data_IF_578199483743
#
_entry.id   IF_578199483743
#
_cell.length_a   1.000
_cell.length_b   1.000
_cell.length_c   1.000
_cell.angle_alpha   90.00
_cell.angle_beta   90.00
_cell.angle_gamma   90.00
#
_symmetry.space_group_name_H-M   'P 1'
#
loop_
_entity.id
_entity.type
_entity.pdbx_description
1 polymer ?
#
# COMPACT_ATOMS: atom_id res chain seq x y z
N UNK A 1 -11.51 -7.73 13.03
CA UNK A 1 -10.13 -8.23 12.39
C UNK A 1 -9.73 -6.98 11.24
N UNK A 2 -9.07 -5.63 11.46
CA UNK A 2 -8.81 -4.70 10.18
C UNK A 2 -7.95 -5.55 9.25
N UNK A 3 -8.02 -5.21 8.09
CA UNK A 3 -7.19 -5.62 7.01
C UNK A 3 -7.57 -4.28 6.22
N UNK A 4 -6.47 -3.87 5.73
CA UNK A 4 -5.55 -2.87 4.92
C UNK A 4 -5.36 -3.46 3.76
N UNK A 5 -5.63 -2.83 2.66
CA UNK A 5 -5.36 -3.03 1.46
C UNK A 5 -5.02 -2.27 0.87
N UNK A 6 -3.61 -2.01 0.49
CA UNK A 6 -2.78 -1.21 -0.55
C UNK A 6 -2.36 -1.40 -1.84
N UNK A 7 -2.85 -0.50 -3.18
CA UNK A 7 -2.02 -0.86 -4.48
C UNK A 7 -1.16 0.42 -4.14
N UNK A 8 0.12 0.42 -5.05
CA UNK A 8 1.10 1.11 -5.45
C UNK A 8 1.43 1.08 -6.76
N UNK A 9 2.06 1.93 -7.65
CA UNK A 9 2.56 1.54 -8.42
C UNK A 9 4.23 0.85 -8.01
N UNK A 10 4.88 -0.07 -8.65
CA UNK A 10 6.26 -0.86 -8.63
C UNK A 10 7.05 0.32 -9.08
N UNK A 11 8.13 0.43 -8.46
CA UNK A 11 9.41 1.38 -7.89
C UNK A 11 9.62 1.35 -7.00
N UNK A 12 9.34 1.23 -6.03
CA UNK A 12 9.52 1.90 -4.45
C UNK A 12 10.36 0.57 -4.19
N UNK A 13 11.28 0.91 -3.13
CA UNK A 13 12.38 0.18 -2.50
C UNK A 13 12.00 -0.72 -1.42
N UNK A 14 12.08 -2.16 -1.02
CA UNK A 14 11.53 -2.51 -0.35
C UNK A 14 11.44 -2.42 0.96
N UNK A 15 12.52 -1.83 1.36
CA UNK A 15 12.75 -0.76 3.28
C UNK A 15 11.40 0.04 2.88
N UNK A 16 11.23 1.16 1.97
CA UNK A 16 10.01 1.81 2.04
C UNK A 16 8.83 1.38 2.08
N UNK A 17 8.08 0.08 1.18
CA UNK A 17 6.91 -0.79 1.43
C UNK A 17 7.21 -1.40 3.05
N UNK A 18 8.32 -1.86 3.55
CA UNK A 18 8.03 -2.40 4.84
C UNK A 18 7.88 -1.12 5.93
N UNK A 19 7.94 0.07 5.76
CA UNK A 19 8.48 1.16 6.55
C UNK A 19 6.79 1.86 6.47
N UNK A 20 5.93 1.32 5.46
CA UNK A 20 5.16 1.65 5.19
C UNK A 20 3.68 0.41 5.57
N UNK A 21 4.35 -0.33 5.71
CA UNK A 21 3.18 -1.41 6.39
C UNK A 21 3.57 -1.40 7.87
N UNK A 22 4.87 -0.86 8.42
CA UNK A 22 4.77 -0.60 10.03
C UNK A 22 3.88 0.22 10.39
N UNK A 23 4.11 1.38 9.48
CA UNK A 23 3.31 2.98 9.84
C UNK A 23 1.55 2.73 9.68
N UNK A 24 1.12 1.99 9.04
CA UNK A 24 -0.13 1.78 8.61
C UNK A 24 -0.40 0.85 10.15
N UNK A 25 -0.06 -0.58 10.36
CA UNK A 25 -0.46 -0.90 11.40
C UNK A 25 -0.32 -0.43 12.40
N UNK A 26 0.60 0.64 12.77
CA UNK A 26 0.63 1.43 14.19
C UNK A 26 -1.20 2.33 13.89
N UNK A 27 -0.73 3.41 13.01
CA UNK A 27 -1.89 3.65 12.70
C UNK A 27 -3.32 3.41 13.14
N UNK A 28 -3.44 1.72 12.24
CA UNK A 28 -4.70 1.16 12.45
C UNK A 28 -4.67 0.87 13.98
N UNK A 29 -3.90 0.43 14.88
CA UNK A 29 -3.74 -0.44 15.95
C UNK A 29 -3.93 1.02 17.08
N UNK A 30 -3.63 2.20 16.78
CA UNK A 30 -3.50 3.70 17.74
C UNK A 30 -4.95 4.21 17.76
N UNK A 31 -5.43 3.88 16.33
CA UNK A 31 -7.17 4.56 16.14
C UNK A 31 -8.02 3.42 16.25
N UNK A 32 -7.97 2.70 16.31
CA UNK A 32 -9.05 1.26 16.53
C UNK A 32 -9.01 0.55 17.79
N UNK A 33 -8.06 0.77 18.70
CA UNK A 33 -7.45 0.08 19.70
C UNK A 33 -7.35 -1.69 19.60
N UNK A 34 -7.44 -2.00 18.19
CA UNK A 34 -6.84 -3.44 18.35
C UNK A 34 -5.86 -3.90 18.18
N UNK A 35 -5.69 -5.14 18.59
CA UNK A 35 -4.61 -5.95 19.13
C UNK A 35 -3.62 -6.49 17.52
N UNK A 36 -2.42 -6.41 18.01
CA UNK A 36 -1.34 -6.35 16.89
C UNK A 36 -1.99 -7.37 16.11
N UNK A 37 -2.05 -8.76 16.77
CA UNK A 37 -2.10 -9.95 15.97
C UNK A 37 -3.26 -10.24 15.23
N UNK A 38 -3.94 -9.20 15.23
CA UNK A 38 -5.47 -9.09 14.66
C UNK A 38 -5.49 -8.05 13.18
N UNK A 39 -4.43 -7.32 13.57
CA UNK A 39 -4.02 -6.40 12.23
C UNK A 39 -3.68 -7.26 10.91
N UNK A 40 -4.22 -7.03 9.61
CA UNK A 40 -3.56 -7.39 8.64
C UNK A 40 -3.31 -6.01 7.64
N UNK A 41 -2.13 -5.98 7.23
CA UNK A 41 -1.69 -4.68 6.37
C UNK A 41 -1.09 -5.80 5.14
N UNK A 42 -1.75 -5.34 3.62
CA UNK A 42 -1.10 -5.98 2.48
C UNK A 42 -1.18 -5.30 1.51
N UNK A 43 0.31 -4.77 1.03
CA UNK A 43 0.65 -4.31 -0.46
C UNK A 43 0.73 -4.59 -1.93
N UNK A 44 0.04 -4.25 -2.94
CA UNK A 44 0.30 -4.56 -4.15
C UNK A 44 0.95 -3.96 -5.07
N UNK A 45 1.99 -4.35 -5.22
CA UNK A 45 2.97 -3.15 -6.34
C UNK A 45 2.02 -3.84 -7.89
N UNK A 46 1.46 -2.91 -8.33
CA UNK A 46 1.20 -3.01 -9.62
C UNK A 46 1.83 -2.09 -10.46
N UNK A 47 1.99 -3.15 -11.82
CA UNK A 47 3.04 -2.08 -12.81
C UNK A 47 2.42 -0.95 -13.90
N UNK A 48 2.84 -0.26 -13.37
CA UNK A 48 2.93 1.01 -14.39
C UNK A 48 2.15 1.14 -15.51
N UNK A 49 2.53 0.21 -16.32
CA UNK A 49 1.68 -0.05 -17.99
C UNK A 49 0.55 -0.49 -17.59
N UNK A 50 0.09 -1.29 -16.31
CA UNK A 50 -1.27 -1.79 -15.96
C UNK A 50 -2.09 -1.34 -14.93
N UNK A 51 -1.33 0.35 -14.55
CA UNK A 51 -2.26 1.21 -14.43
C UNK A 51 -2.97 2.32 -14.80
N UNK A 52 -4.08 2.53 -15.16
CA UNK A 52 -4.55 3.62 -15.57
C UNK A 52 -5.56 4.44 -14.92
N UNK A 53 -5.69 5.83 -15.47
CA UNK A 53 -6.49 6.99 -14.47
C UNK A 53 -6.17 8.13 -15.54
N UNK A 54 -8.01 8.09 -16.13
CA UNK A 54 -8.83 9.23 -16.85
C UNK A 54 -8.16 8.45 -18.27
N UNK A 55 -8.27 6.96 -18.43
CA UNK A 55 -7.87 6.63 -19.80
C UNK A 55 -6.52 6.22 -19.77
N UNK A 56 -5.41 6.96 -19.46
CA UNK A 56 -3.78 6.79 -19.74
C UNK A 56 -3.35 6.24 -18.36
N UNK A 57 -2.27 6.01 -18.88
CA UNK A 57 -1.84 4.32 -17.62
C UNK A 57 -0.66 5.84 -16.97
N UNK A 58 0.03 4.86 -15.78
CA UNK A 58 0.78 6.05 -15.32
C UNK A 58 2.22 5.87 -16.02
N UNK A 59 2.78 4.93 -16.70
CA UNK A 59 3.61 5.12 -17.68
C UNK A 59 3.68 5.49 -18.42
N UNK A 60 2.30 6.02 -19.32
CA UNK A 60 2.34 6.78 -19.83
C UNK A 60 2.43 8.18 -19.41
N UNK A 61 2.43 9.11 -18.69
CA UNK A 61 1.64 9.74 -18.03
C UNK A 61 3.65 10.22 -17.52
N UNK A 62 4.49 9.72 -17.21
CA UNK A 62 5.53 10.17 -16.98
C UNK A 62 5.99 9.24 -15.09
N UNK A 63 5.13 9.05 -14.81
CA UNK A 63 5.25 8.41 -13.59
C UNK A 63 5.95 6.96 -13.14
#
# INVERSE_FOLDING_TARGET
>A
MPIVRISVAAGRSRSQLRACLQAVHNAVRDSLGAPDASIRVLITEVDPDLWSSGGQTLAERGR
#
